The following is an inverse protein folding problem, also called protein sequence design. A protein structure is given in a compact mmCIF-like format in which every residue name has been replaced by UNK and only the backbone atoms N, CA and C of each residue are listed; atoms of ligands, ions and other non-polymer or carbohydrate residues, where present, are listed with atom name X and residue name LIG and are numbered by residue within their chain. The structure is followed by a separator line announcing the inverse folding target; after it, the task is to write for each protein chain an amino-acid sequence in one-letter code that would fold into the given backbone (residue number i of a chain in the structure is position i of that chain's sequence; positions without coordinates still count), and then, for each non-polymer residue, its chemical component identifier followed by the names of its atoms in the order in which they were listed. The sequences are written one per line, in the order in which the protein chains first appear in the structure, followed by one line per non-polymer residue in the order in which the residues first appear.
data_IF_493133753480
#
_entry.id   IF_493133753480
#
_cell.length_a   1.000
_cell.length_b   1.000
_cell.length_c   1.000
_cell.angle_alpha   90.00
_cell.angle_beta   90.00
_cell.angle_gamma   90.00
#
_symmetry.space_group_name_H-M   'P 1'
#
loop_
_entity.id
_entity.type
_entity.pdbx_description
1 polymer ?
#
# COMPACT_ATOMS: atom_id res chain seq x y z
N UNK A 1 -0.87 9.95 22.29
CA UNK A 1 -2.26 11.28 21.93
C UNK A 1 -2.36 10.87 20.74
N UNK A 2 -3.65 11.02 20.07
CA UNK A 2 -4.25 10.56 18.96
C UNK A 2 -3.54 11.25 18.35
N UNK A 3 -2.78 10.58 16.77
CA UNK A 3 -2.49 11.04 15.92
C UNK A 3 -3.37 11.73 14.68
N UNK A 4 -3.21 12.79 13.88
CA UNK A 4 -4.60 13.02 12.79
C UNK A 4 -4.47 12.27 12.21
N UNK A 5 -6.04 11.89 11.91
CA UNK A 5 -6.31 11.11 11.16
C UNK A 5 -6.28 9.44 11.70
N UNK A 6 -6.53 9.51 13.14
CA UNK A 6 -6.53 8.89 14.06
C UNK A 6 -8.39 8.51 14.35
N UNK A 7 -8.52 6.92 14.57
CA UNK A 7 -10.64 7.09 15.56
C UNK A 7 -10.37 7.89 16.31
N UNK A 8 -9.75 8.47 17.49
CA UNK A 8 -9.83 8.98 18.51
C UNK A 8 -9.66 10.58 17.79
N UNK A 9 -8.93 11.12 17.58
CA UNK A 9 -8.86 12.36 16.59
C UNK A 9 -10.39 12.38 15.77
N UNK A 10 -10.76 11.71 15.31
CA UNK A 10 -12.09 12.04 14.68
C UNK A 10 -13.04 11.92 15.58
N UNK A 11 -13.26 10.99 16.72
CA UNK A 11 -14.57 11.11 17.49
C UNK A 11 -14.41 12.66 18.26
N UNK A 12 -13.28 13.08 18.66
CA UNK A 12 -12.97 14.62 19.24
C UNK A 12 -13.48 15.61 18.37
N UNK A 13 -13.12 15.76 16.45
CA UNK A 13 -13.96 16.31 16.11
C UNK A 13 -15.06 16.87 15.38
N UNK A 14 -15.60 15.34 15.61
CA UNK A 14 -16.59 15.37 15.29
C UNK A 14 -17.30 16.68 16.76
N UNK A 15 -17.02 15.75 17.99
CA UNK A 15 -18.16 16.91 19.41
C UNK A 15 -17.75 17.95 19.23
N UNK A 16 -16.71 18.37 18.81
CA UNK A 16 -16.42 19.92 18.65
C UNK A 16 -17.38 20.62 17.63
N UNK A 17 -17.38 19.80 16.51
CA UNK A 17 -18.29 20.41 15.18
C UNK A 17 -19.78 20.63 16.06
N UNK A 18 -20.21 19.21 16.45
CA UNK A 18 -21.39 19.35 17.01
C UNK A 18 -21.87 20.78 18.45
N UNK A 19 -20.88 20.57 19.31
CA UNK A 19 -20.49 22.07 20.04
C UNK A 19 -20.70 23.21 19.39
N UNK A 20 -19.63 23.76 18.37
CA UNK A 20 -20.32 24.74 18.19
C UNK A 20 -21.42 25.33 16.65
N UNK A 21 -21.83 24.42 16.47
CA UNK A 21 -22.91 24.39 15.53
C UNK A 21 -24.09 24.34 16.94
N UNK A 22 -24.22 24.05 18.22
CA UNK A 22 -25.50 24.25 19.26
C UNK A 22 -25.19 25.41 19.66
N UNK A 23 -23.81 26.07 19.76
CA UNK A 23 -23.51 27.43 19.90
C UNK A 23 -23.81 28.58 19.20
N UNK A 24 -24.13 28.40 17.66
CA UNK A 24 -24.79 29.37 17.18
C UNK A 24 -24.01 29.95 16.42
N UNK A 25 -22.84 29.80 16.66
CA UNK A 25 -21.74 30.75 16.17
C UNK A 25 -21.40 30.79 14.76
N UNK A 26 -21.71 29.52 13.52
CA UNK A 26 -21.45 29.63 12.69
C UNK A 26 -21.50 28.59 11.65
N UNK A 27 -22.33 28.69 10.88
CA UNK A 27 -23.23 27.95 9.71
C UNK A 27 -22.69 26.86 9.12
N UNK A 28 -23.42 25.37 9.24
CA UNK A 28 -22.80 24.28 8.87
C UNK A 28 -22.59 24.05 7.43
N UNK A 29 -23.28 25.18 6.35
CA UNK A 29 -22.36 24.75 5.03
C UNK A 29 -21.13 25.52 4.54
N UNK A 30 -20.26 26.35 5.02
CA UNK A 30 -19.12 27.26 4.82
C UNK A 30 -17.51 26.63 4.97
N UNK A 31 -17.36 25.47 5.59
CA UNK A 31 -15.76 25.05 5.83
C UNK A 31 -15.61 25.79 7.18
N UNK A 32 -16.18 26.90 7.51
CA UNK A 32 -15.68 27.61 8.50
C UNK A 32 -15.85 27.06 10.07
N UNK A 33 -16.82 26.42 10.60
CA UNK A 33 -16.65 25.23 11.47
C UNK A 33 -15.11 24.40 11.59
N UNK A 34 -15.07 23.87 10.66
CA UNK A 34 -14.34 23.06 10.49
C UNK A 34 -12.56 23.36 10.16
N UNK A 35 -12.36 24.57 9.80
CA UNK A 35 -11.22 25.24 10.18
C UNK A 35 -10.76 26.23 11.23
N UNK A 36 -12.17 26.21 11.79
CA UNK A 36 -12.10 27.09 13.55
C UNK A 36 -11.60 25.68 14.20
N UNK A 37 -12.65 24.44 14.55
CA UNK A 37 -11.98 23.39 15.17
C UNK A 37 -10.54 22.70 14.75
N UNK A 38 -10.01 22.74 13.86
CA UNK A 38 -8.41 22.60 12.99
C UNK A 38 -7.98 23.57 14.19
N UNK A 39 -7.99 24.57 14.19
CA UNK A 39 -7.29 25.84 14.71
C UNK A 39 -7.29 25.93 16.26
N UNK A 40 -8.34 25.55 16.52
CA UNK A 40 -8.82 25.18 18.53
C UNK A 40 -7.68 24.01 18.39
N UNK A 41 -7.09 22.75 17.98
CA UNK A 41 -6.97 21.73 18.17
C UNK A 41 -5.25 22.20 18.28
N UNK A 42 -4.92 22.61 17.36
CA UNK A 42 -3.81 23.19 17.15
C UNK A 42 -3.02 24.43 17.92
N UNK A 43 -4.00 24.77 18.48
CA UNK A 43 -3.42 25.81 19.56
C UNK A 43 -3.12 25.49 21.44
N UNK A 44 -4.33 23.99 21.32
CA UNK A 44 -4.19 22.91 22.44
C UNK A 44 -3.03 22.61 22.29
N UNK A 45 -2.87 21.90 20.95
CA UNK A 45 -1.81 21.13 20.85
C UNK A 45 -1.06 21.60 19.50
N UNK A 46 0.04 22.47 19.64
CA UNK A 46 0.62 23.15 18.51
C UNK A 46 2.33 21.83 17.82
N UNK A 47 2.42 21.56 16.50
CA UNK A 47 2.65 21.01 15.92
C UNK A 47 4.18 20.81 16.69
N UNK A 48 5.08 19.54 16.64
CA UNK A 48 6.44 19.77 17.08
C UNK A 48 7.61 20.39 16.11
N UNK A 49 7.72 21.70 16.58
CA UNK A 49 8.60 22.42 15.41
C UNK A 49 9.56 21.21 15.51
N UNK A 50 10.40 20.97 14.32
CA UNK A 50 11.67 20.22 13.90
C UNK A 50 12.74 21.29 14.32
N UNK A 51 13.65 20.95 15.32
CA UNK A 51 14.57 21.74 15.77
C UNK A 51 15.06 21.91 14.64
N UNK A 52 16.31 23.14 15.07
CA UNK A 52 17.07 23.40 14.08
C UNK A 52 18.40 22.39 14.06
N UNK A 53 19.62 22.32 12.58
CA UNK A 53 20.24 21.19 12.27
C UNK A 53 21.22 20.62 13.21
N UNK A 54 22.30 22.03 14.25
CA UNK A 54 23.52 21.46 14.60
C UNK A 54 23.20 21.27 16.18
N UNK A 55 22.64 20.45 16.47
CA UNK A 55 23.01 19.75 18.07
C UNK A 55 22.29 18.20 17.82
N UNK A 56 23.09 17.03 17.47
CA UNK A 56 22.85 15.99 17.56
C UNK A 56 24.48 14.90 17.37
N UNK A 57 25.60 15.68 18.19
CA UNK A 57 26.51 14.94 18.65
C UNK A 57 26.14 14.40 19.51
N UNK A 58 25.58 13.18 19.97
CA UNK A 58 25.31 11.96 20.42
C UNK A 58 26.48 10.98 20.05
N UNK A 59 26.90 9.97 21.22
CA UNK A 59 27.75 9.51 20.52
C UNK A 59 28.09 8.33 19.76
N UNK A 60 28.79 8.41 18.54
CA UNK A 60 28.93 7.22 17.70
C UNK A 60 28.64 5.72 18.19
N UNK A 61 27.18 5.26 17.80
CA UNK A 61 26.58 4.00 18.10
C UNK A 61 27.32 3.14 16.88
N UNK A 62 27.78 2.38 17.09
CA UNK A 62 28.61 1.31 16.20
C UNK A 62 27.32 0.81 15.41
N UNK A 63 27.32 1.11 13.91
CA UNK A 63 26.54 1.08 12.92
C UNK A 63 26.90 -0.69 12.59
N UNK A 64 26.94 -1.74 13.61
CA UNK A 64 26.61 -3.34 13.08
C UNK A 64 25.21 -3.80 13.24
N UNK A 65 24.83 -3.54 11.85
CA UNK A 65 23.25 -3.97 11.43
C UNK A 65 22.77 -3.17 10.48
N UNK A 66 22.76 -4.03 9.13
CA UNK A 66 22.33 -4.12 7.84
C UNK A 66 21.05 -4.44 8.23
N UNK A 67 19.80 -2.79 8.54
CA UNK A 67 18.38 -2.77 8.40
C UNK A 67 17.72 -3.12 6.90
N UNK A 68 17.65 -4.20 6.81
CA UNK A 68 16.72 -4.45 5.08
C UNK A 68 16.33 -3.73 4.78
N UNK A 69 16.77 -2.36 3.81
CA UNK A 69 15.57 -1.66 3.06
C UNK A 69 14.63 -2.67 2.66
N UNK A 70 13.33 -1.87 2.96
CA UNK A 70 11.88 -2.26 2.91
C UNK A 70 11.42 -1.81 2.30
N UNK A 71 11.00 -2.73 0.49
CA UNK A 71 10.73 -1.47 -0.54
C UNK A 71 9.14 -1.04 -0.64
N UNK A 72 9.02 0.29 -0.68
CA UNK A 72 8.21 1.14 -0.88
C UNK A 72 7.19 0.40 -2.21
N UNK A 73 6.19 0.30 -1.93
CA UNK A 73 4.70 -0.18 -2.76
C UNK A 73 4.06 0.26 -2.75
N UNK A 74 3.24 1.70 -3.87
CA UNK A 74 2.57 2.35 -4.15
C UNK A 74 1.82 1.79 -5.21
N UNK A 75 0.93 2.55 -5.89
CA UNK A 75 -0.39 3.32 -6.72
C UNK A 75 -0.54 4.56 -6.87
N UNK A 76 -0.68 5.16 -7.77
CA UNK A 76 -1.21 6.38 -8.50
C UNK A 76 -2.80 6.19 -8.53
N UNK A 77 -3.24 5.07 -8.67
CA UNK A 77 -5.04 5.00 -8.42
C UNK A 77 -5.65 5.26 -7.04
N UNK A 78 -4.80 4.58 -6.11
CA UNK A 78 -5.49 4.63 -4.28
C UNK A 78 -4.29 4.43 -4.02
N UNK A 79 -4.85 5.23 -2.32
CA UNK A 79 -3.70 5.37 -1.33
C UNK A 79 -3.84 3.72 -0.44
N UNK A 80 -2.64 3.58 0.44
CA UNK A 80 -3.23 2.35 0.96
C UNK A 80 -4.27 1.94 1.90
N UNK A 81 -4.98 1.21 2.21
CA UNK A 81 -6.02 0.59 2.40
C UNK A 81 -7.42 1.57 1.90
N UNK A 82 -7.25 2.19 1.14
CA UNK A 82 -8.28 3.16 0.35
C UNK A 82 -9.22 2.42 -0.53
N UNK A 83 -9.93 3.22 -0.90
CA UNK A 83 -10.82 2.21 -2.02
C UNK A 83 -10.49 2.62 -3.40
N UNK A 84 -10.33 1.11 -4.35
CA UNK A 84 -9.75 1.17 -5.55
C UNK A 84 -11.05 1.94 -6.32
N UNK A 85 -10.52 2.77 -7.31
CA UNK A 85 -12.14 3.07 -8.11
C UNK A 85 -12.15 2.40 -9.01
N UNK A 86 -13.11 2.30 -9.38
CA UNK A 86 -13.92 1.42 -10.29
C UNK A 86 -13.15 1.22 -11.78
N UNK A 87 -12.46 1.87 -12.51
CA UNK A 87 -11.96 1.99 -13.43
C UNK A 87 -11.06 0.83 -13.72
N UNK A 88 -10.02 1.07 -12.06
CA UNK A 88 -8.73 0.14 -12.03
C UNK A 88 -9.04 -1.28 -11.30
N UNK A 89 -10.68 -1.60 -10.96
CA UNK A 89 -11.14 -3.00 -10.73
C UNK A 89 -10.83 -3.66 -11.88
N UNK A 90 -11.06 -3.39 -12.90
CA UNK A 90 -11.10 -3.88 -13.98
C UNK A 90 -10.02 -4.02 -15.05
N UNK A 91 -9.59 -2.99 -14.80
CA UNK A 91 -7.90 -2.88 -15.79
C UNK A 91 -7.07 -3.21 -15.09
N UNK A 92 -6.79 -3.46 -13.40
CA UNK A 92 -6.43 -3.63 -12.34
C UNK A 92 -5.45 -1.91 -12.53
N UNK A 93 -4.77 -2.02 -11.36
CA UNK A 93 -4.36 -0.59 -10.68
C UNK A 93 -3.17 -0.52 -11.15
N UNK A 94 -2.38 0.47 -11.77
CA UNK A 94 -0.82 0.64 -11.95
C UNK A 94 -0.46 0.75 -10.41
N UNK A 95 1.12 -0.14 -10.67
CA UNK A 95 1.78 -0.41 -9.91
C UNK A 95 3.17 0.61 -9.91
N UNK A 96 3.90 1.08 -8.53
CA UNK A 96 5.32 1.61 -9.03
C UNK A 96 5.81 1.19 -7.48
N UNK A 97 7.32 0.81 -7.47
CA UNK A 97 8.12 0.79 -5.80
C UNK A 97 9.29 1.57 -6.06
N UNK A 98 9.55 1.78 -5.20
CA UNK A 98 10.87 2.08 -4.80
C UNK A 98 11.42 1.46 -3.39
N UNK A 99 13.21 1.82 -3.52
CA UNK A 99 13.65 1.29 -2.35
C UNK A 99 14.08 -0.11 -2.14
N UNK A 100 14.22 -1.12 -3.29
CA UNK A 100 14.58 -2.01 -3.13
C UNK A 100 15.93 -2.40 -2.83
N UNK A 101 16.30 -3.64 -1.88
CA UNK A 101 17.82 -3.88 -1.33
C UNK A 101 18.53 -3.73 -2.46
N UNK A 102 19.93 -3.27 -2.53
CA UNK A 102 20.82 -4.25 -3.30
C UNK A 102 20.89 -5.72 -3.12
N UNK A 103 21.54 -6.30 -4.32
CA UNK A 103 21.32 -7.17 -4.81
C UNK A 103 20.09 -7.97 -5.15
N UNK A 104 19.10 -7.49 -5.37
CA UNK A 104 17.45 -7.53 -6.07
C UNK A 104 17.71 -7.56 -7.42
N UNK A 105 17.76 -9.15 -7.87
CA UNK A 105 18.40 -9.37 -9.48
C UNK A 105 17.01 -9.73 -10.06
N UNK A 106 15.92 -9.94 -8.98
CA UNK A 106 14.25 -10.47 -9.58
C UNK A 106 13.15 -10.12 -9.14
N UNK A 107 11.96 -9.22 -9.09
CA UNK A 107 10.58 -9.23 -8.65
C UNK A 107 9.35 -10.32 -8.86
N UNK A 108 8.72 -10.92 -7.84
CA UNK A 108 7.22 -11.24 -7.97
C UNK A 108 6.32 -10.28 -7.24
N UNK A 109 5.46 -10.33 -8.19
CA UNK A 109 4.34 -9.29 -7.16
C UNK A 109 2.96 -10.32 -7.54
N UNK A 110 2.33 -10.46 -6.40
CA UNK A 110 1.45 -11.31 -6.13
C UNK A 110 0.03 -10.52 -5.37
N UNK A 111 -0.95 -10.32 -6.11
CA UNK A 111 -2.36 -10.20 -5.43
C UNK A 111 -3.27 -10.49 -5.07
N UNK A 112 -3.54 -10.80 -3.50
CA UNK A 112 -4.37 -12.28 -3.28
C UNK A 112 -5.57 -10.94 -1.84
N UNK A 113 -6.80 -11.78 -2.46
CA UNK A 113 -7.47 -11.28 -1.30
C UNK A 113 -7.79 -11.81 -0.30
N UNK A 114 -7.74 -11.00 0.67
CA UNK A 114 -7.52 -11.18 2.27
C UNK A 114 -8.84 -11.73 2.97
N UNK A 115 -10.44 -11.35 1.96
CA UNK A 115 -11.40 -11.63 2.62
C UNK A 115 -12.04 -12.69 2.14
N UNK A 116 -11.45 -13.57 1.05
CA UNK A 116 -11.77 -14.53 0.25
C UNK A 116 -10.64 -15.48 0.14
N UNK A 117 -10.05 -15.66 1.70
CA UNK A 117 -8.96 -16.94 1.97
C UNK A 117 -7.95 -17.09 1.18
N UNK A 118 -7.34 -15.31 1.42
CA UNK A 118 -6.04 -15.23 0.30
C UNK A 118 -6.32 -15.41 -1.16
N UNK A 119 -7.35 -15.86 -1.68
CA UNK A 119 -7.87 -16.01 -3.17
C UNK A 119 -6.37 -15.03 -4.19
N UNK A 120 -5.82 -15.88 -5.11
CA UNK A 120 -4.81 -14.89 -5.90
C UNK A 120 -5.72 -14.13 -7.35
N UNK A 121 -5.92 -13.40 -7.09
CA UNK A 121 -6.31 -11.76 -7.74
C UNK A 121 -5.40 -11.92 -9.37
N UNK A 122 -4.22 -11.81 -8.70
CA UNK A 122 -2.87 -11.71 -9.95
C UNK A 122 -1.21 -11.98 -9.37
N UNK A 123 -0.90 -12.27 -10.60
CA UNK A 123 0.64 -13.48 -10.41
C UNK A 123 1.36 -12.50 -11.67
N UNK A 124 2.35 -11.96 -11.30
CA UNK A 124 3.51 -11.70 -12.00
C UNK A 124 5.07 -11.51 -11.48
N UNK A 125 5.23 -12.57 -12.10
CA UNK A 125 6.80 -13.56 -11.77
C UNK A 125 7.88 -12.64 -12.89
N UNK A 126 9.52 -12.99 -12.60
CA UNK A 126 10.31 -13.20 -13.36
C UNK A 126 10.00 -11.36 -13.80
N UNK A 127 10.00 -10.68 -13.22
CA UNK A 127 10.04 -9.19 -13.23
C UNK A 127 11.72 -8.60 -13.00
N UNK A 128 12.32 -7.98 -14.03
CA UNK A 128 13.98 -7.98 -13.68
C UNK A 128 14.07 -6.82 -12.35
N UNK A 129 15.22 -7.21 -12.00
CA UNK A 129 15.19 -5.91 -10.54
C UNK A 129 15.75 -4.60 -11.00
N UNK A 130 15.80 -4.42 -12.03
CA UNK A 130 15.65 -2.83 -12.44
C UNK A 130 14.67 -2.51 -12.69
N UNK A 131 13.44 -3.03 -12.90
CA UNK A 131 11.94 -2.59 -13.40
C UNK A 131 11.77 -1.64 -11.71
N UNK A 132 10.86 -0.91 -12.09
CA UNK A 132 10.55 -0.23 -10.65
C UNK A 132 8.70 0.47 -10.64
N UNK A 133 8.08 -0.14 -11.88
CA UNK A 133 6.30 -0.54 -11.82
C UNK A 133 6.27 -1.20 -12.96
N UNK A 134 4.76 -1.24 -12.82
CA UNK A 134 4.19 -2.10 -14.34
C UNK A 134 2.65 -0.82 -13.82
N UNK A 135 2.70 -0.38 -15.30
CA UNK A 135 1.28 0.59 -15.51
C UNK A 135 0.33 -0.19 -15.63
N UNK A 136 -0.05 -1.65 -16.60
CA UNK A 136 -1.04 -2.28 -16.43
C UNK A 136 -1.07 -3.41 -16.04
N UNK A 137 -1.78 -4.36 -15.31
CA UNK A 137 -1.16 -6.06 -15.51
C UNK A 137 -1.02 -6.45 -16.58
N UNK A 138 -2.36 -6.07 -17.53
CA UNK A 138 -1.86 -6.36 -18.98
C UNK A 138 -0.89 -6.25 -19.79
N UNK A 139 0.19 -5.49 -19.37
CA UNK A 139 1.49 -4.69 -20.36
C UNK A 139 2.42 -5.74 -19.34
N UNK A 140 2.84 -6.51 -19.28
CA UNK A 140 3.96 -6.80 -18.39
C UNK A 140 5.57 -6.62 -18.79
N UNK A 141 6.60 -6.02 -18.50
CA UNK A 141 7.91 -5.19 -18.81
C UNK A 141 8.72 -6.70 -19.54
N UNK A 142 9.42 -6.43 -20.35
CA UNK A 142 10.16 -7.62 -20.71
C UNK A 142 10.78 -8.39 -19.88
N UNK A 143 10.52 -9.95 -20.28
CA UNK A 143 11.33 -10.82 -18.91
C UNK A 143 10.24 -11.02 -17.87
N UNK A 144 9.08 -10.60 -17.30
CA UNK A 144 8.29 -11.08 -16.47
C UNK A 144 7.39 -11.99 -17.42
N UNK A 145 6.71 -12.94 -16.43
CA UNK A 145 5.75 -13.66 -17.19
C UNK A 145 4.07 -13.37 -16.24
N UNK A 146 3.40 -13.71 -16.63
CA UNK A 146 2.13 -13.81 -16.03
C UNK A 146 1.93 -15.12 -15.24
N UNK A 147 1.45 -15.21 -14.45
CA UNK A 147 0.87 -16.21 -13.65
C UNK A 147 -0.44 -16.63 -13.60
N UNK A 148 -1.17 -17.79 -12.67
CA UNK A 148 -2.35 -18.02 -12.81
C UNK A 148 -3.18 -17.43 -11.82
N UNK A 149 -4.22 -16.91 -11.69
CA UNK A 149 -5.10 -17.05 -10.86
C UNK A 149 -6.05 -18.14 -9.81
N UNK A 150 -6.50 -18.00 -8.87
CA UNK A 150 -7.13 -19.70 -8.68
C UNK A 150 -8.17 -19.40 -9.18
N UNK A 151 -8.61 -18.74 -10.29
CA UNK A 151 -9.92 -19.34 -11.12
C UNK A 151 -9.25 -19.78 -12.45
N UNK A 152 -8.04 -20.08 -12.80
CA UNK A 152 -7.26 -20.32 -14.05
C UNK A 152 -7.10 -19.29 -14.88
N UNK A 153 -7.71 -17.91 -14.65
CA UNK A 153 -7.25 -16.92 -15.28
C UNK A 153 -5.44 -16.75 -15.58
N UNK A 154 -5.25 -16.78 -16.85
CA UNK A 154 -4.00 -15.58 -16.78
C UNK A 154 -3.66 -14.63 -16.88
N UNK A 155 -2.78 -14.08 -15.78
CA UNK A 155 -2.71 -12.57 -15.24
C UNK A 155 -3.73 -12.47 -14.70
N UNK A 156 -4.00 -10.99 -15.02
CA UNK A 156 -5.23 -10.38 -14.07
C UNK A 156 -6.98 -11.01 -13.99
N UNK A 157 -6.85 -11.34 -13.03
CA UNK A 157 -8.43 -11.29 -12.62
C UNK A 157 -9.46 -10.37 -11.34
N UNK A 158 -10.02 -9.94 -12.27
CA UNK A 158 -10.34 -7.91 -11.80
C UNK A 158 -11.43 -9.05 -10.17
N UNK A 159 -11.25 -7.88 -9.55
CA UNK A 159 -12.43 -8.83 -7.46
C UNK A 159 -13.37 -8.68 -7.95
N UNK A 160 -14.48 -9.30 -7.76
CA UNK A 160 -15.92 -9.49 -8.03
C UNK A 160 -16.67 -9.93 -6.25
N UNK A 161 -16.58 -8.89 -5.20
CA UNK A 161 -17.00 -9.46 -4.42
C UNK A 161 -18.60 -9.45 -4.07
N UNK A 162 -19.56 -10.07 -2.90
CA UNK A 162 -20.66 -10.24 -2.68
C UNK A 162 -21.50 -8.77 -2.82
N UNK A 163 -22.36 -8.50 -3.49
CA UNK A 163 -23.38 -7.34 -3.38
C UNK A 163 -23.25 -6.80 -1.73
N UNK A 164 -22.99 -5.42 -1.40
CA UNK A 164 -22.82 -4.98 0.44
C UNK A 164 -21.73 -5.77 1.09
N UNK A 165 -20.60 -6.53 0.42
CA UNK A 165 -19.57 -6.65 0.84
C UNK A 165 -18.43 -6.12 0.41
N UNK A 166 -17.49 -5.52 1.00
CA UNK A 166 -16.22 -5.05 0.82
C UNK A 166 -14.63 -5.74 1.25
N UNK A 167 -14.09 -6.28 0.84
CA UNK A 167 -12.83 -7.17 0.17
C UNK A 167 -11.57 -5.98 0.18
N UNK A 168 -10.66 -6.92 0.81
CA UNK A 168 -8.89 -6.15 0.89
C UNK A 168 -7.92 -7.03 -0.17
N UNK A 169 -7.42 -6.45 -0.94
CA UNK A 169 -6.92 -6.91 -2.17
C UNK A 169 -5.28 -6.53 -1.52
N UNK A 170 -4.77 -7.59 -1.47
CA UNK A 170 -3.24 -7.09 -0.50
C UNK A 170 -1.90 -7.31 -1.49
N UNK A 171 -1.93 -6.63 -2.43
CA UNK A 171 -0.52 -6.43 -3.43
C UNK A 171 0.69 -6.77 -2.48
N UNK A 172 1.25 -7.53 -2.82
CA UNK A 172 2.47 -7.96 -2.26
C UNK A 172 3.76 -7.79 -3.26
N UNK A 173 4.72 -7.28 -3.47
CA UNK A 173 5.82 -7.38 -3.86
C UNK A 173 6.77 -8.07 -3.37
N UNK A 174 7.78 -9.14 -4.01
CA UNK A 174 8.61 -9.90 -3.28
C UNK A 174 9.98 -9.21 -4.02
N UNK A 175 11.32 -9.11 -3.67
CA UNK A 175 12.74 -8.55 -3.87
C UNK A 175 13.35 -9.79 -3.56
N UNK A 176 13.94 -10.48 -4.58
CA UNK A 176 14.99 -11.87 -4.61
C UNK A 176 16.10 -11.58 -5.49
N UNK A 177 16.76 -12.16 -4.63
CA UNK A 177 18.54 -12.65 -4.80
C UNK A 177 19.35 -12.61 -6.13
N UNK A 178 17.96 -13.66 -6.76
CA UNK A 178 18.61 -14.15 -7.84
C UNK A 178 17.44 -14.45 -8.74
N UNK A 179 17.21 -15.13 -9.93
CA UNK A 179 16.35 -15.22 -10.75
C UNK A 179 16.39 -16.73 -10.20
N UNK A 180 14.57 -16.91 -10.44
CA UNK A 180 13.92 -18.26 -10.13
C UNK A 180 13.76 -18.75 -11.46
N UNK A 181 13.19 -18.82 -12.55
CA UNK A 181 12.82 -19.29 -13.93
C UNK A 181 12.03 -18.98 -13.70
N UNK A 182 10.75 -18.55 -13.22
CA UNK A 182 9.26 -18.65 -13.53
C UNK A 182 8.70 -18.87 -14.91
N UNK A 183 7.78 -19.84 -15.35
CA UNK A 183 7.40 -20.24 -16.49
C UNK A 183 6.01 -19.28 -16.44
N UNK A 184 5.37 -19.18 -17.76
CA UNK A 184 4.09 -19.07 -17.82
C UNK A 184 3.17 -19.64 -16.92
N UNK A 185 2.05 -19.13 -16.37
CA UNK A 185 1.46 -19.57 -15.71
C UNK A 185 1.37 -20.48 -13.93
N UNK A 186 2.71 -19.62 -13.57
CA UNK A 186 3.42 -19.94 -12.19
C UNK A 186 1.87 -19.31 -11.49
N UNK A 187 1.57 -20.02 -10.03
CA UNK A 187 1.01 -20.07 -8.93
C UNK A 187 1.01 -19.01 -8.04
N UNK A 188 0.63 -18.35 -7.56
CA UNK A 188 1.06 -17.44 -6.40
C UNK A 188 1.47 -18.89 -4.89
N UNK A 189 1.34 -19.82 -4.92
CA UNK A 189 2.02 -21.07 -4.20
C UNK A 189 3.40 -21.50 -4.45
N UNK A 190 3.18 -21.40 -6.06
CA UNK A 190 4.44 -21.87 -6.19
C UNK A 190 5.36 -20.78 -6.02
N UNK A 191 5.19 -19.47 -6.73
CA UNK A 191 6.22 -18.20 -6.30
C UNK A 191 7.04 -18.18 -4.85
N UNK A 192 5.57 -18.47 -3.94
CA UNK A 192 6.46 -18.36 -3.01
C UNK A 192 7.18 -19.72 -2.00
N UNK A 193 6.81 -20.92 -2.82
CA UNK A 193 7.91 -22.05 -2.59
C UNK A 193 9.25 -21.40 -3.12
N UNK A 194 9.14 -20.95 -4.27
CA UNK A 194 10.20 -21.09 -4.88
C UNK A 194 11.15 -20.03 -4.32
N UNK A 195 10.57 -18.86 -3.69
CA UNK A 195 10.94 -17.38 -3.01
C UNK A 195 11.39 -17.83 -1.67
N UNK A 196 11.27 -18.91 -1.52
CA UNK A 196 11.88 -19.00 -0.18
C UNK A 196 13.32 -19.60 0.36
N UNK A 197 13.77 -18.89 1.08
CA UNK A 197 15.31 -18.40 1.45
C UNK A 197 15.62 -17.59 0.36
N UNK A 198 15.37 -17.03 -0.65
CA UNK A 198 15.51 -16.34 -1.51
C UNK A 198 14.97 -14.64 -1.71
N UNK A 199 13.83 -14.44 -0.55
CA UNK A 199 13.44 -12.77 -0.47
C UNK A 199 14.87 -12.30 0.56
N UNK A 200 15.17 -11.18 0.00
CA UNK A 200 15.67 -9.97 0.18
C UNK A 200 14.83 -8.62 1.18
N UNK A 201 13.40 -8.84 0.57
CA UNK A 201 12.58 -7.78 1.30
C UNK A 201 11.21 -7.97 0.67
N UNK A 202 9.84 -7.29 1.43
CA UNK A 202 8.97 -7.42 0.69
C UNK A 202 8.21 -6.09 1.04
N UNK A 203 7.46 -5.52 0.10
CA UNK A 203 6.58 -4.44 -0.17
C UNK A 203 5.09 -4.61 -0.26
N UNK A 204 4.27 -4.27 0.95
CA UNK A 204 2.91 -4.62 0.59
C UNK A 204 1.90 -2.99 0.32
N UNK A 205 0.85 -3.57 -0.79
CA UNK A 205 0.43 -1.85 -0.73
C UNK A 205 -1.25 -3.05 -0.71
N UNK A 206 -2.05 -2.01 0.54
CA UNK A 206 -4.21 -2.91 0.22
C UNK A 206 -5.03 -1.66 -0.09
N UNK A 207 -5.47 -2.46 -1.09
CA UNK A 207 -6.89 -2.23 -1.88
C UNK A 207 -7.92 -2.48 -1.33
N UNK A 208 -9.23 -1.46 -1.35
CA UNK A 208 -10.61 -2.16 -0.79
C UNK A 208 -11.04 -1.63 -1.97
N UNK A 209 -12.25 -3.19 -2.09
CA UNK A 209 -12.96 -2.82 -3.01
C UNK A 209 -14.32 -3.53 -2.75
N UNK A 210 -14.97 -2.86 -3.51
CA UNK A 210 -16.90 -3.36 -2.42
C UNK A 210 -17.67 -2.87 -3.71
N UNK A 211 -18.80 -3.85 -3.99
CA UNK A 211 -19.79 -3.98 -4.50
C UNK A 211 -21.14 -3.34 -4.14
#
# INVERSE_FOLDING_TARGET
MPNPGSHSYDVKRTRLRDRYDDEGTLHTNDGKADRAANAELEREHPPRTLGDPDRAAGPRGEQGGTGAATPVLRSTAFVDHDLIPAEYIEAGPPLQWAGAPDGTAEFALLCEDRDAGDAAHWVAAGIPGDVTGIDSPRALPEGAVPGLSDDGTLGWRAPQPPVGDAHRLVFRLLALDRTLGFGEGVTAAEVRRAAEGHVLARGNLVGVVAR
#
